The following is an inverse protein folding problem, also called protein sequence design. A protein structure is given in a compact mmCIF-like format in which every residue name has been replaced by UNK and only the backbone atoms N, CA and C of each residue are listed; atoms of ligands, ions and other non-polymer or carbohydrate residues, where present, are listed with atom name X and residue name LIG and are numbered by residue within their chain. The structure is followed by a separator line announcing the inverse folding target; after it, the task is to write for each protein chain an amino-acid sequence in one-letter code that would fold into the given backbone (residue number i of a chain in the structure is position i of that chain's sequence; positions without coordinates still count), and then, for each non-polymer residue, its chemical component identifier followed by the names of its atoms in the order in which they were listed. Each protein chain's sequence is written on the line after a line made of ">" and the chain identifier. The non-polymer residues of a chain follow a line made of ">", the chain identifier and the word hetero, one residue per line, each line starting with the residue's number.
data_IF_811697947919
#
_entry.id   IF_811697947919
#
_cell.length_a   1.000
_cell.length_b   1.000
_cell.length_c   1.000
_cell.angle_alpha   90.00
_cell.angle_beta   90.00
_cell.angle_gamma   90.00
#
_symmetry.space_group_name_H-M   'P 1'
#
loop_
_entity.id
_entity.type
_entity.pdbx_description
1 polymer ?
#
# COMPACT_ATOMS: atom_id res chain seq x y z
N UNK A 1 -51.82 -28.66 -38.22
CA UNK A 1 -51.17 -26.89 -39.08
C UNK A 1 -50.91 -26.27 -37.94
N UNK A 2 -48.94 -26.85 -37.51
CA UNK A 2 -48.65 -26.24 -36.55
C UNK A 2 -47.23 -26.35 -36.71
N UNK A 3 -46.24 -26.09 -37.67
CA UNK A 3 -45.11 -26.09 -37.99
C UNK A 3 -44.69 -24.58 -38.43
N UNK A 4 -45.11 -23.76 -37.96
CA UNK A 4 -44.94 -22.32 -38.75
C UNK A 4 -44.30 -21.22 -37.83
N UNK A 5 -44.63 -21.97 -36.50
CA UNK A 5 -44.28 -20.57 -35.59
C UNK A 5 -42.75 -21.00 -35.41
N UNK A 6 -41.83 -22.10 -35.72
CA UNK A 6 -40.97 -22.24 -35.28
C UNK A 6 -39.65 -21.36 -36.35
N UNK A 7 -40.53 -21.97 -37.79
CA UNK A 7 -39.38 -21.38 -38.83
C UNK A 7 -40.07 -19.85 -39.08
N UNK A 8 -40.98 -19.16 -39.00
CA UNK A 8 -40.23 -17.43 -38.61
C UNK A 8 -39.62 -16.67 -37.54
N UNK A 9 -39.48 -17.70 -36.11
CA UNK A 9 -38.55 -17.40 -35.49
C UNK A 9 -37.05 -17.32 -35.71
N UNK A 10 -36.84 -18.67 -36.43
CA UNK A 10 -35.19 -18.70 -36.82
C UNK A 10 -35.09 -18.11 -37.63
N UNK A 11 -36.05 -17.54 -38.58
CA UNK A 11 -35.22 -16.74 -39.87
C UNK A 11 -35.58 -15.03 -39.01
N UNK A 12 -36.74 -14.71 -38.27
CA UNK A 12 -36.35 -13.38 -37.54
C UNK A 12 -35.21 -13.40 -36.71
N UNK A 13 -34.43 -14.42 -35.92
CA UNK A 13 -33.06 -14.07 -35.47
C UNK A 13 -32.11 -14.07 -36.45
N UNK A 14 -32.10 -14.76 -37.42
CA UNK A 14 -31.36 -14.31 -38.67
C UNK A 14 -31.21 -13.44 -39.30
N UNK A 15 -32.05 -12.68 -39.95
CA UNK A 15 -32.32 -12.01 -40.21
C UNK A 15 -31.75 -10.46 -39.03
N UNK A 16 -31.76 -10.75 -37.83
CA UNK A 16 -31.41 -9.32 -36.40
C UNK A 16 -30.37 -9.39 -36.34
N UNK A 17 -29.51 -11.16 -36.72
CA UNK A 17 -27.95 -10.94 -36.88
C UNK A 17 -27.23 -10.80 -38.16
N UNK A 18 -27.86 -10.66 -39.33
CA UNK A 18 -27.47 -10.27 -40.34
C UNK A 18 -27.47 -8.82 -40.48
N UNK A 19 -28.34 -8.09 -39.54
CA UNK A 19 -28.45 -6.51 -39.22
C UNK A 19 -27.72 -6.00 -38.93
N UNK A 20 -27.29 -7.07 -37.86
CA UNK A 20 -26.39 -6.45 -36.60
C UNK A 20 -24.96 -6.37 -37.14
N UNK A 21 -24.73 -7.39 -37.91
CA UNK A 21 -23.41 -7.56 -38.76
C UNK A 21 -23.25 -6.62 -39.75
N UNK A 22 -24.13 -6.23 -40.18
CA UNK A 22 -24.06 -5.08 -41.54
C UNK A 22 -23.66 -3.53 -40.68
N UNK A 23 -24.32 -3.43 -39.67
CA UNK A 23 -24.48 -1.99 -38.48
C UNK A 23 -23.15 -2.57 -38.17
N UNK A 24 -22.51 -3.35 -37.44
CA UNK A 24 -20.98 -3.74 -36.70
C UNK A 24 -19.90 -3.42 -37.97
N UNK A 25 -20.24 -3.59 -39.62
CA UNK A 25 -19.14 -3.26 -40.28
C UNK A 25 -18.89 -1.74 -40.75
N UNK A 26 -20.85 -1.04 -40.43
CA UNK A 26 -20.57 0.47 -41.06
C UNK A 26 -20.74 1.52 -39.83
N UNK A 27 -20.52 0.79 -38.36
CA UNK A 27 -20.13 2.01 -37.53
C UNK A 27 -18.18 1.81 -37.48
N UNK A 28 -17.96 2.91 -38.27
CA UNK A 28 -16.64 3.17 -37.12
C UNK A 28 -16.94 3.95 -36.28
N UNK A 29 -16.65 3.26 -34.99
CA UNK A 29 -16.82 3.36 -33.70
C UNK A 29 -15.79 4.67 -33.54
N UNK A 30 -15.64 5.94 -33.10
CA UNK A 30 -14.51 6.75 -32.37
C UNK A 30 -14.42 6.04 -31.59
N UNK A 31 -13.18 5.39 -31.31
CA UNK A 31 -12.85 4.83 -29.87
C UNK A 31 -11.99 6.22 -29.10
N UNK A 32 -13.06 6.94 -28.73
CA UNK A 32 -12.62 7.96 -27.23
C UNK A 32 -13.84 7.63 -25.92
N UNK A 33 -13.76 6.33 -25.42
CA UNK A 33 -14.59 6.66 -24.68
C UNK A 33 -13.45 5.24 -23.58
N UNK A 34 -12.38 5.75 -22.77
CA UNK A 34 -11.49 5.00 -21.88
C UNK A 34 -12.52 5.91 -20.51
N UNK A 35 -13.25 4.94 -20.08
CA UNK A 35 -14.31 5.13 -19.02
C UNK A 35 -13.54 5.32 -17.46
N UNK A 36 -13.39 6.67 -16.65
CA UNK A 36 -12.36 6.94 -15.50
C UNK A 36 -12.48 5.62 -14.81
N UNK A 37 -12.96 4.36 -14.34
CA UNK A 37 -13.66 3.56 -13.67
C UNK A 37 -12.80 2.01 -13.62
N UNK A 38 -12.51 1.77 -13.98
CA UNK A 38 -12.16 0.51 -14.40
C UNK A 38 -10.55 0.64 -13.65
N UNK A 39 -10.24 -0.46 -12.33
CA UNK A 39 -8.96 -0.57 -11.73
C UNK A 39 -7.81 -0.90 -12.23
N UNK A 40 -6.87 -0.20 -12.44
CA UNK A 40 -5.56 -0.73 -12.79
C UNK A 40 -5.06 -1.96 -12.63
N UNK A 41 -4.71 -3.17 -13.46
CA UNK A 41 -4.18 -4.07 -13.33
C UNK A 41 -3.24 -4.23 -11.45
N UNK A 42 -2.62 -3.29 -11.31
CA UNK A 42 -1.70 -3.29 -10.01
C UNK A 42 -2.56 -3.22 -8.83
N UNK A 43 -3.80 -2.08 -9.07
CA UNK A 43 -5.27 -2.14 -7.92
C UNK A 43 -6.04 -3.35 -7.91
N UNK A 44 -5.57 -3.80 -9.16
CA UNK A 44 -6.72 -5.47 -8.89
C UNK A 44 -5.67 -6.56 -8.02
N UNK A 45 -4.38 -6.45 -8.45
CA UNK A 45 -3.25 -7.38 -7.75
C UNK A 45 -3.26 -6.86 -6.10
N UNK A 46 -3.17 -6.18 -5.94
CA UNK A 46 -3.03 -5.68 -4.64
C UNK A 46 -4.23 -5.86 -4.08
N UNK A 47 -5.40 -5.60 -4.44
CA UNK A 47 -6.88 -6.17 -3.90
C UNK A 47 -6.48 -7.76 -3.37
N UNK A 48 -6.49 -8.18 -4.64
CA UNK A 48 -6.38 -9.65 -4.33
C UNK A 48 -5.43 -9.91 -3.55
N UNK A 49 -4.57 -9.60 -2.96
CA UNK A 49 -3.39 -9.80 -2.08
C UNK A 49 -3.82 -9.22 -0.62
N UNK A 50 -4.45 -8.19 -0.70
CA UNK A 50 -5.27 -7.65 0.80
C UNK A 50 -6.37 -8.66 1.15
N UNK A 51 -7.56 -9.20 0.31
CA UNK A 51 -8.64 -9.84 0.04
C UNK A 51 -7.56 -11.13 0.58
N UNK A 52 -6.72 -11.72 -0.01
CA UNK A 52 -6.38 -12.92 0.75
C UNK A 52 -5.65 -12.77 1.64
N UNK A 53 -4.50 -11.85 2.16
CA UNK A 53 -4.56 -11.16 3.81
C UNK A 53 -5.54 -11.24 4.74
N UNK A 54 -6.86 -10.87 4.25
CA UNK A 54 -7.60 -11.04 5.32
C UNK A 54 -8.25 -11.95 5.83
N UNK A 55 -8.43 -13.15 4.17
CA UNK A 55 -9.24 -14.15 4.77
C UNK A 55 -8.27 -15.31 5.76
N UNK A 56 -6.83 -15.24 5.10
CA UNK A 56 -5.90 -16.37 6.10
C UNK A 56 -5.88 -15.36 7.50
N UNK A 57 -6.02 -14.18 7.74
CA UNK A 57 -5.99 -13.70 9.40
C UNK A 57 -8.02 -14.23 10.40
N UNK A 58 -8.71 -14.80 9.27
CA UNK A 58 -9.54 -15.67 9.49
C UNK A 58 -9.27 -16.90 9.99
N UNK A 59 -8.17 -18.06 9.72
CA UNK A 59 -7.41 -18.91 10.07
C UNK A 59 -6.95 -18.95 11.17
N UNK A 60 -7.74 -19.53 12.50
CA UNK A 60 -7.62 -19.65 13.54
C UNK A 60 -5.67 -20.43 14.08
N UNK A 61 -5.45 -21.65 13.22
CA UNK A 61 -4.46 -22.14 13.28
C UNK A 61 -3.36 -20.99 13.06
N UNK A 62 -3.20 -20.00 11.92
CA UNK A 62 -2.94 -19.04 11.87
C UNK A 62 -2.44 -17.90 13.02
N UNK A 63 -3.35 -17.61 13.00
CA UNK A 63 -3.79 -16.73 14.26
C UNK A 63 -2.60 -17.24 15.47
N UNK A 64 -2.81 -18.63 16.05
CA UNK A 64 -2.47 -19.41 17.02
C UNK A 64 -0.85 -19.55 16.88
N UNK A 65 -0.36 -19.65 15.88
CA UNK A 65 1.04 -20.15 15.43
C UNK A 65 1.52 -18.37 15.68
N UNK A 66 0.90 -17.08 15.03
CA UNK A 66 1.38 -15.86 15.27
C UNK A 66 1.46 -15.52 16.45
N UNK A 67 0.19 -15.79 17.49
CA UNK A 67 0.53 -15.55 18.68
C UNK A 67 1.18 -16.53 19.18
N UNK A 68 2.52 -17.49 18.89
CA UNK A 68 3.23 -18.15 19.78
C UNK A 68 4.30 -17.66 19.42
N UNK A 69 4.63 -16.41 18.44
CA UNK A 69 5.83 -16.31 17.51
C UNK A 69 5.87 -14.91 19.01
N UNK A 70 4.93 -13.95 18.84
CA UNK A 70 4.67 -12.87 19.98
C UNK A 70 4.83 -13.35 21.14
N UNK A 71 4.38 -14.82 21.60
CA UNK A 71 5.26 -15.41 23.27
C UNK A 71 6.48 -15.53 23.32
N UNK A 72 7.35 -15.76 21.81
CA UNK A 72 8.89 -16.06 22.00
C UNK A 72 9.25 -15.27 21.50
N UNK A 73 8.56 -13.59 21.46
CA UNK A 73 9.20 -12.10 21.64
C UNK A 73 9.11 -11.60 22.75
N UNK A 74 8.03 -11.86 23.42
CA UNK A 74 8.14 -11.27 24.98
C UNK A 74 9.46 -11.91 26.20
N UNK A 75 9.41 -13.16 25.67
CA UNK A 75 11.04 -14.26 26.14
C UNK A 75 12.37 -13.12 25.86
N UNK A 76 12.34 -12.67 25.18
CA UNK A 76 13.51 -11.55 24.97
C UNK A 76 13.72 -10.44 24.99
N UNK A 77 12.46 -10.21 25.93
CA UNK A 77 12.40 -8.85 26.65
C UNK A 77 13.20 -8.76 28.25
N UNK A 78 13.58 -7.82 28.74
CA UNK A 78 13.90 -7.45 29.95
C UNK A 78 13.27 -8.68 30.90
N UNK A 79 13.78 -8.90 31.84
CA UNK A 79 12.81 -9.81 33.39
C UNK A 79 11.29 -9.07 33.63
N UNK A 80 11.81 -7.99 33.54
CA UNK A 80 10.68 -6.98 34.28
C UNK A 80 9.45 -6.88 33.63
N UNK A 81 9.11 -7.03 32.20
CA UNK A 81 8.21 -6.44 31.48
C UNK A 81 7.61 -8.49 30.23
N UNK A 82 8.97 -9.27 30.66
CA UNK A 82 8.38 -10.44 30.25
C UNK A 82 7.00 -11.06 30.34
N UNK A 83 6.92 -11.10 31.90
CA UNK A 83 5.46 -11.61 32.36
C UNK A 83 4.15 -10.63 31.74
N UNK A 84 4.23 -9.36 32.10
CA UNK A 84 3.22 -8.56 31.16
C UNK A 84 3.22 -8.70 29.41
N UNK A 85 3.93 -8.58 29.17
CA UNK A 85 3.75 -8.89 27.57
C UNK A 85 3.34 -10.28 27.42
N UNK A 86 3.56 -11.55 28.28
CA UNK A 86 3.26 -12.79 27.64
C UNK A 86 2.19 -12.82 27.96
N UNK A 87 1.23 -12.17 29.33
CA UNK A 87 -0.27 -11.99 29.20
C UNK A 87 -0.85 -10.84 28.72
N UNK A 88 -0.31 -10.10 27.71
CA UNK A 88 -1.21 -9.35 26.96
C UNK A 88 -0.99 -9.51 25.87
N UNK A 89 -0.18 -10.54 25.16
CA UNK A 89 -0.25 -10.97 23.63
C UNK A 89 -0.93 -12.66 23.93
N UNK A 90 -1.14 -13.31 25.02
CA UNK A 90 -1.97 -14.05 25.42
C UNK A 90 -3.66 -13.75 25.17
N UNK A 91 -3.59 -12.35 25.87
CA UNK A 91 -5.15 -12.14 26.00
C UNK A 91 -5.65 -10.75 24.99
N UNK A 92 -4.75 -10.32 24.08
CA UNK A 92 -5.14 -9.47 23.28
C UNK A 92 -5.05 -10.06 21.59
N UNK A 93 -3.97 -10.95 21.71
CA UNK A 93 -3.47 -10.46 19.87
C UNK A 93 -4.19 -12.06 19.01
N UNK A 94 -5.16 -12.58 19.68
CA UNK A 94 -5.76 -13.44 18.62
C UNK A 94 -7.18 -12.11 18.00
N UNK A 95 -7.63 -11.08 19.21
CA UNK A 95 -8.78 -10.71 19.19
C UNK A 95 -8.28 -9.17 17.90
N UNK A 96 -6.69 -8.59 18.49
CA UNK A 96 -5.99 -7.81 16.96
C UNK A 96 -6.17 -8.36 15.66
N UNK A 97 -5.64 -9.51 15.62
CA UNK A 97 -5.03 -10.21 14.52
C UNK A 97 -6.82 -10.11 13.63
N UNK A 98 -7.87 -10.92 13.99
CA UNK A 98 -9.15 -10.79 13.98
C UNK A 98 -9.41 -9.28 13.87
N UNK A 99 -9.38 -8.41 14.33
CA UNK A 99 -10.35 -7.08 14.48
C UNK A 99 -9.22 -6.45 13.11
N UNK A 100 -7.55 -6.42 13.20
CA UNK A 100 -7.22 -6.11 11.88
C UNK A 100 -7.35 -6.61 10.69
N UNK A 101 -7.83 -8.39 10.31
CA UNK A 101 -8.67 -8.62 9.34
C UNK A 101 -10.05 -7.82 8.97
N UNK A 102 -10.63 -7.86 10.05
CA UNK A 102 -12.29 -6.81 9.80
C UNK A 102 -12.19 -5.35 9.48
N UNK A 103 -10.76 -4.84 9.68
CA UNK A 103 -10.78 -3.18 9.57
C UNK A 103 -10.06 -3.00 8.19
N UNK A 104 -9.09 -3.84 7.80
CA UNK A 104 -8.50 -3.69 6.61
C UNK A 104 -9.87 -4.16 5.34
N UNK A 105 -9.92 -3.08 4.36
CA UNK A 105 -10.21 -3.10 3.06
C UNK A 105 -9.60 -3.25 2.20
N UNK A 106 -10.08 -4.22 1.43
CA UNK A 106 -8.75 -4.23 -0.24
C UNK A 106 -8.98 -2.94 -0.90
N UNK A 107 -9.73 -2.52 -1.48
CA UNK A 107 -9.49 -1.08 -2.13
C UNK A 107 -8.96 -0.33 -1.17
N UNK A 108 -9.64 0.52 0.35
CA UNK A 108 -8.79 1.31 0.73
C UNK A 108 -7.93 1.03 1.11
N UNK A 109 -7.06 0.44 1.31
CA UNK A 109 -5.84 -0.16 1.82
C UNK A 109 -4.92 -0.02 1.08
N UNK A 110 -5.60 -0.46 -0.79
CA UNK A 110 -4.02 -0.56 -1.96
C UNK A 110 -4.29 0.89 -2.50
N UNK A 111 -5.50 2.25 -1.88
CA UNK A 111 -4.89 3.08 -2.46
C UNK A 111 -4.67 3.79 -1.59
N UNK A 112 -4.22 3.61 -0.48
CA UNK A 112 -3.07 4.21 0.82
C UNK A 112 -1.89 3.89 0.35
N UNK A 113 -1.70 2.82 -0.35
CA UNK A 113 -0.40 1.85 -0.63
C UNK A 113 -0.65 2.30 -2.40
N UNK A 114 -1.07 3.05 -2.44
CA UNK A 114 -1.15 3.76 -4.05
C UNK A 114 -1.18 3.08 -5.50
N UNK A 115 -1.67 1.72 -5.32
CA UNK A 115 -2.26 0.71 -6.11
C UNK A 115 -3.48 1.16 -6.45
N UNK A 116 -4.80 1.77 -6.29
CA UNK A 116 -5.53 2.21 -6.46
C UNK A 116 -5.52 3.69 -6.44
N UNK A 117 -5.85 4.40 -7.36
CA UNK A 117 -6.15 5.66 -7.10
C UNK A 117 -7.06 6.44 -6.38
N UNK A 118 -6.74 6.85 -5.51
CA UNK A 118 -7.48 8.30 -4.61
C UNK A 118 -7.14 9.18 -5.05
N UNK A 119 -9.00 9.39 -5.77
CA UNK A 119 -9.64 10.73 -6.07
C UNK A 119 -9.92 10.55 -7.76
N UNK A 120 -11.56 10.75 -7.91
CA UNK A 120 -12.04 11.05 -9.26
C UNK A 120 -10.58 12.10 -10.29
N UNK A 121 -10.96 11.28 -11.12
CA UNK A 121 -9.59 11.84 -12.06
C UNK A 121 -9.38 13.06 -12.80
N UNK A 122 -10.37 13.65 -12.96
CA UNK A 122 -10.31 15.42 -12.97
C UNK A 122 -9.64 16.26 -11.65
N UNK A 123 -9.92 15.97 -10.43
CA UNK A 123 -9.30 16.45 -9.11
C UNK A 123 -7.63 16.87 -9.51
N UNK A 124 -7.47 15.55 -10.03
CA UNK A 124 -5.96 14.89 -9.31
C UNK A 124 -5.54 16.04 -10.85
N UNK A 125 -5.77 15.84 -11.75
CA UNK A 125 -5.60 16.09 -13.25
C UNK A 125 -5.68 17.99 -13.08
N UNK A 126 -6.41 18.50 -12.44
CA UNK A 126 -6.63 19.97 -12.52
C UNK A 126 -5.38 20.59 -11.14
N UNK A 127 -5.10 19.18 -10.52
CA UNK A 127 -3.90 19.99 -9.03
C UNK A 127 -2.64 19.30 -9.81
N UNK A 128 -2.45 18.48 -10.66
CA UNK A 128 -1.18 18.61 -11.46
C UNK A 128 -1.31 19.08 -12.61
N UNK A 129 -1.74 19.45 -13.59
CA UNK A 129 -1.65 20.59 -14.48
C UNK A 129 -1.22 21.73 -13.94
N UNK A 130 -2.11 22.70 -12.67
CA UNK A 130 -1.65 23.83 -12.17
C UNK A 130 -0.02 23.31 -11.47
N UNK A 131 0.28 22.43 -11.35
CA UNK A 131 1.83 22.35 -10.67
C UNK A 131 1.61 22.01 -9.21
N UNK A 132 0.64 22.35 -8.62
CA UNK A 132 0.23 22.27 -7.38
C UNK A 132 1.13 21.18 -6.22
N UNK A 133 0.61 19.77 -6.61
CA UNK A 133 1.24 19.00 -6.30
C UNK A 133 2.66 18.79 -6.23
N UNK A 134 3.42 18.95 -7.49
CA UNK A 134 4.25 19.21 -7.60
C UNK A 134 5.39 20.04 -6.57
N UNK A 135 4.31 21.41 -6.65
CA UNK A 135 5.21 22.51 -5.65
C UNK A 135 4.90 22.05 -3.91
N UNK A 136 4.48 20.92 -3.73
CA UNK A 136 3.73 20.58 -2.52
C UNK A 136 4.47 19.79 -1.98
N UNK A 137 4.88 18.60 -2.74
CA UNK A 137 5.79 17.58 -2.94
C UNK A 137 7.34 17.96 -2.77
N UNK A 138 7.92 19.05 -3.93
CA UNK A 138 9.15 19.79 -3.21
C UNK A 138 9.26 20.50 -2.16
N UNK A 139 8.31 21.31 -1.50
CA UNK A 139 8.42 22.17 -0.24
C UNK A 139 9.02 21.34 0.85
N UNK A 140 7.44 19.51 1.08
CA UNK A 140 7.68 19.12 1.72
C UNK A 140 8.70 18.56 2.03
N UNK A 141 9.75 17.68 0.67
CA UNK A 141 10.75 16.89 0.93
C UNK A 141 11.98 18.05 1.25
N UNK A 142 11.94 19.44 0.73
CA UNK A 142 13.23 20.41 1.60
C UNK A 142 12.81 20.72 2.98
N UNK A 143 11.45 20.45 3.70
CA UNK A 143 11.62 20.96 4.82
C UNK A 143 11.69 19.18 5.72
N UNK A 144 11.53 17.96 5.33
CA UNK A 144 11.74 16.63 5.71
C UNK A 144 13.35 16.42 5.80
N UNK A 145 14.00 17.12 4.47
CA UNK A 145 15.19 17.26 4.55
C UNK A 145 16.00 17.87 5.76
N UNK A 146 15.50 19.41 5.66
CA UNK A 146 16.02 20.02 6.53
C UNK A 146 16.14 20.08 8.31
N UNK A 147 14.69 19.18 8.83
CA UNK A 147 14.43 18.68 10.18
C UNK A 147 15.47 17.40 9.82
N UNK A 148 15.30 16.36 9.25
CA UNK A 148 15.93 15.06 9.45
C UNK A 148 17.39 15.26 9.80
N UNK A 149 18.10 16.38 8.74
CA UNK A 149 20.05 16.50 8.90
C UNK A 149 20.26 17.49 10.07
N UNK A 150 18.80 18.35 10.81
CA UNK A 150 19.33 19.10 11.85
C UNK A 150 20.11 18.47 13.06
N UNK A 151 20.61 19.11 13.80
CA UNK A 151 21.46 18.57 14.59
C UNK A 151 20.45 18.02 15.79
N UNK A 152 19.43 18.93 16.00
CA UNK A 152 18.51 19.01 17.33
C UNK A 152 17.52 17.17 16.79
N UNK A 153 17.06 17.14 15.71
CA UNK A 153 16.76 15.91 15.20
C UNK A 153 17.54 14.94 15.47
N UNK A 154 18.82 14.74 14.94
CA UNK A 154 19.55 14.08 14.97
C UNK A 154 19.85 13.42 16.61
N UNK A 155 20.44 14.23 17.23
CA UNK A 155 20.43 13.61 18.92
C UNK A 155 18.91 13.22 19.07
N UNK A 156 17.95 13.98 18.59
CA UNK A 156 17.12 13.62 19.64
C UNK A 156 17.07 11.49 19.02
N UNK A 157 17.25 11.16 17.89
CA UNK A 157 16.89 9.99 17.24
C UNK A 157 18.04 9.31 17.95
N UNK A 158 19.27 10.19 18.01
CA UNK A 158 20.45 9.08 18.35
C UNK A 158 20.18 8.25 19.53
N UNK A 159 19.94 8.81 21.04
CA UNK A 159 19.53 8.25 21.87
C UNK A 159 18.65 6.94 21.99
N UNK A 160 17.62 7.01 21.04
CA UNK A 160 16.42 6.28 21.08
C UNK A 160 17.05 5.16 19.90
N UNK A 161 18.12 5.20 19.02
CA UNK A 161 18.35 4.58 18.05
C UNK A 161 19.62 3.20 18.63
N UNK A 162 20.09 3.88 20.14
CA UNK A 162 21.23 2.85 20.66
C UNK A 162 20.20 2.15 21.93
N UNK A 163 18.93 2.64 22.11
CA UNK A 163 18.33 1.70 22.74
C UNK A 163 17.80 0.03 22.55
N UNK A 164 17.90 -0.19 20.94
CA UNK A 164 18.06 -1.57 20.29
C UNK A 164 19.51 -2.29 20.87
N UNK A 165 20.99 -1.69 21.30
CA UNK A 165 22.32 -2.15 21.87
C UNK A 165 21.76 -2.56 23.28
N UNK A 166 21.62 -3.49 23.75
CA UNK A 166 21.37 -3.94 25.05
C UNK A 166 22.67 -4.04 25.66
N UNK A 167 22.89 -3.07 27.15
CA UNK A 167 24.44 -3.07 27.40
C UNK A 167 24.98 -4.37 27.94
N UNK A 168 24.05 -5.45 28.17
CA UNK A 168 24.92 -6.70 28.60
C UNK A 168 25.14 -7.81 27.43
N UNK A 169 25.20 -7.05 25.97
CA UNK A 169 25.53 -7.97 25.38
C UNK A 169 26.90 -8.04 25.06
N UNK A 170 27.75 -8.85 24.89
CA UNK A 170 29.38 -8.71 24.40
C UNK A 170 29.22 -8.34 23.28
N UNK A 171 28.48 -7.77 22.67
CA UNK A 171 28.27 -7.04 21.13
C UNK A 171 27.65 -6.01 21.01
N UNK A 172 27.62 -4.83 22.58
CA UNK A 172 27.16 -3.85 22.93
C UNK A 172 28.19 -3.02 21.98
N UNK A 173 29.70 -2.77 21.80
CA UNK A 173 30.22 -2.06 20.77
C UNK A 173 30.15 -2.06 19.69
N UNK A 174 30.20 -2.79 19.25
CA UNK A 174 29.71 -3.52 17.54
C UNK A 174 28.74 -3.16 17.11
N UNK A 175 27.32 -3.06 18.08
CA UNK A 175 26.23 -2.95 17.99
C UNK A 175 26.01 -1.20 17.60
N UNK A 176 26.58 -0.81 18.65
CA UNK A 176 26.45 1.27 18.82
C UNK A 176 27.44 1.51 17.33
N UNK A 177 28.15 0.84 17.44
CA UNK A 177 29.43 1.05 16.10
C UNK A 177 28.51 1.48 14.69
N UNK A 178 27.66 0.00 14.88
CA UNK A 178 26.72 0.00 13.42
C UNK A 178 25.38 0.84 13.47
N UNK A 179 24.88 1.13 14.77
CA UNK A 179 23.84 2.24 14.82
C UNK A 179 24.42 3.45 14.34
N UNK A 180 25.76 3.45 15.22
CA UNK A 180 26.16 5.57 14.52
C UNK A 180 26.20 5.16 13.14
N UNK A 181 26.82 4.19 12.70
CA UNK A 181 27.12 4.28 10.87
C UNK A 181 25.57 4.22 9.99
N UNK A 182 24.89 3.34 10.65
CA UNK A 182 23.49 3.60 9.84
C UNK A 182 23.16 4.86 9.62
N UNK A 183 23.10 5.36 11.30
CA UNK A 183 22.59 7.12 11.24
C UNK A 183 23.02 8.18 10.09
N UNK A 184 24.66 7.63 10.13
CA UNK A 184 25.30 8.53 9.32
C UNK A 184 24.84 8.04 8.16
N UNK A 185 24.75 6.84 7.39
CA UNK A 185 24.29 7.05 6.03
C UNK A 185 23.10 7.21 5.93
N UNK A 186 21.82 7.10 6.42
CA UNK A 186 20.85 7.95 6.35
C UNK A 186 20.41 9.45 6.17
N UNK A 187 21.36 9.85 6.84
CA UNK A 187 21.30 11.72 6.56
C UNK A 187 22.50 11.74 5.20
N UNK A 188 23.57 11.13 5.33
CA UNK A 188 23.87 11.13 3.37
C UNK A 188 22.88 11.16 2.34
N UNK A 189 22.43 10.06 2.49
CA UNK A 189 21.04 9.52 1.76
C UNK A 189 19.94 10.76 1.31
N UNK A 190 19.27 10.83 2.33
CA UNK A 190 18.50 12.14 2.98
C UNK A 190 19.14 13.71 2.04
N UNK A 191 20.27 13.42 2.60
CA UNK A 191 21.24 14.79 1.91
C UNK A 191 21.30 14.44 0.73
N UNK A 192 21.41 13.42 -0.08
CA UNK A 192 21.33 13.51 -1.34
C UNK A 192 19.97 13.32 -2.48
N UNK A 193 18.92 13.89 -1.63
CA UNK A 193 17.83 13.86 -2.21
C UNK A 193 17.32 15.06 -2.82
N UNK A 194 17.24 15.02 -4.00
CA UNK A 194 16.87 16.19 -5.00
C UNK A 194 15.53 16.30 -5.06
N UNK A 195 14.76 17.17 -4.21
CA UNK A 195 13.57 17.25 -4.45
C UNK A 195 12.38 17.04 -5.42
N UNK A 196 13.26 17.72 -6.79
CA UNK A 196 12.37 17.76 -7.90
C UNK A 196 12.69 16.47 -8.85
N UNK A 197 14.09 15.63 -9.02
CA UNK A 197 14.18 14.52 -9.21
C UNK A 197 12.57 13.25 -8.57
N UNK A 198 13.30 13.31 -7.02
CA UNK A 198 12.32 12.47 -5.98
C UNK A 198 11.10 12.92 -6.30
N UNK A 199 10.50 13.43 -6.36
CA UNK A 199 8.99 14.30 -6.98
C UNK A 199 8.38 13.36 -7.83
N UNK A 200 9.31 13.80 -8.87
CA UNK A 200 9.18 13.28 -10.75
C UNK A 200 8.90 11.63 -10.59
N UNK A 201 9.89 11.37 -9.37
CA UNK A 201 9.81 9.35 -9.56
C UNK A 201 8.43 9.21 -8.81
N UNK A 202 7.89 9.97 -7.73
CA UNK A 202 7.04 9.86 -6.95
C UNK A 202 5.39 9.97 -7.93
N UNK A 203 5.64 10.52 -9.27
CA UNK A 203 4.41 11.40 -10.34
C UNK A 203 4.10 12.35 -9.74
N UNK A 204 4.34 12.87 -8.87
CA UNK A 204 3.91 14.41 -8.13
C UNK A 204 4.24 15.54 -9.25
N UNK A 205 5.76 15.32 -9.56
CA UNK A 205 6.09 16.58 -11.00
C UNK A 205 5.69 15.82 -12.36
N UNK A 206 4.94 16.55 -13.50
CA UNK A 206 5.70 15.57 -14.38
C UNK A 206 6.93 16.43 -15.15
N UNK A 207 7.34 15.18 -15.90
CA UNK A 207 8.42 14.92 -16.53
C UNK A 207 9.54 15.66 -17.13
#
# INVERSE_FOLDING_TARGET
>A
MQHDSHYQSTIMKLATCAIFLLIASTMAVPHETELPNQPTEACLVCMGVITFIKSRLEDRELREYLVNIAQQICHLLPSKITEECGEVVQEHMDLALKSFGDIIQPRSTCQVLQFCDYLKPKVQRILLERGLVCKLCQKTLRIVKSVVTSESFLNLIRDQFYLVCEPKLLVHDLCTQLMESFLEDIVIHINSIEPAKMCQKCRMCSQ
#
